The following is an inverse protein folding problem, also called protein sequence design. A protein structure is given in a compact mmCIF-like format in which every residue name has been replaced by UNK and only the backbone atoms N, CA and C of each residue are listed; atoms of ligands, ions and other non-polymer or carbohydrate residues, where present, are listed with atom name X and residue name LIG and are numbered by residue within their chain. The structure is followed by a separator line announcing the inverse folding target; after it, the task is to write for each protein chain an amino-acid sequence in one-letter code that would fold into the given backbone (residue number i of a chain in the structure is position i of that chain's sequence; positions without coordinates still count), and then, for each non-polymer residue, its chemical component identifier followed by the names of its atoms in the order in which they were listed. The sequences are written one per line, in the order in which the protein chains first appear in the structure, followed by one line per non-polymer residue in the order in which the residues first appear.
data_IF_670531323677
#
_entry.id   IF_670531323677
#
_cell.length_a   1.000
_cell.length_b   1.000
_cell.length_c   1.000
_cell.angle_alpha   90.00
_cell.angle_beta   90.00
_cell.angle_gamma   90.00
#
_symmetry.space_group_name_H-M   'P 1'
#
loop_
_entity.id
_entity.type
_entity.pdbx_description
1 polymer ?
#
# COMPACT_ATOMS: atom_id res chain seq x y z
N UNK A 1 -19.30 -16.12 -40.75
CA UNK A 1 -18.58 -15.87 -40.31
C UNK A 1 -18.38 -17.20 -38.73
N UNK A 2 -17.31 -17.87 -38.93
CA UNK A 2 -16.93 -18.90 -37.83
C UNK A 2 -16.35 -18.28 -36.46
N UNK A 3 -17.51 -18.72 -35.49
CA UNK A 3 -16.96 -18.64 -34.31
C UNK A 3 -15.59 -19.44 -34.32
N UNK A 4 -14.42 -18.60 -33.94
CA UNK A 4 -13.24 -19.32 -33.40
C UNK A 4 -13.85 -19.93 -31.94
N UNK A 5 -13.63 -21.27 -31.50
CA UNK A 5 -13.98 -22.07 -30.37
C UNK A 5 -13.07 -20.89 -29.55
N UNK A 6 -13.55 -19.91 -28.57
CA UNK A 6 -12.81 -19.46 -27.14
C UNK A 6 -12.21 -20.47 -26.78
N UNK A 7 -10.93 -20.65 -26.50
CA UNK A 7 -10.53 -21.44 -25.27
C UNK A 7 -10.41 -20.43 -23.74
N UNK A 8 -10.53 -21.24 -22.62
CA UNK A 8 -10.82 -20.47 -21.31
C UNK A 8 -9.75 -19.45 -20.93
N UNK A 9 -8.51 -19.60 -21.89
CA UNK A 9 -7.25 -18.77 -21.69
C UNK A 9 -7.74 -17.57 -22.38
N UNK A 10 -8.03 -17.55 -23.59
CA UNK A 10 -8.49 -16.29 -23.97
C UNK A 10 -9.56 -15.26 -23.63
N UNK A 11 -10.62 -16.29 -23.18
CA UNK A 11 -11.82 -15.77 -22.12
C UNK A 11 -11.18 -14.66 -20.79
N UNK A 12 -10.14 -15.52 -20.15
CA UNK A 12 -9.20 -14.85 -19.23
C UNK A 12 -9.17 -13.94 -19.61
N UNK A 13 -8.11 -13.86 -20.36
CA UNK A 13 -6.87 -12.62 -20.99
C UNK A 13 -8.03 -11.79 -21.41
N UNK A 14 -9.30 -11.71 -22.52
CA UNK A 14 -10.24 -10.64 -22.36
C UNK A 14 -10.95 -10.36 -21.10
N UNK A 15 -11.02 -11.09 -20.46
CA UNK A 15 -11.90 -10.40 -18.97
C UNK A 15 -10.52 -9.33 -18.32
N UNK A 16 -9.18 -9.59 -18.57
CA UNK A 16 -8.59 -9.11 -17.47
C UNK A 16 -8.12 -7.31 -18.09
N UNK A 17 -8.05 -7.75 -19.50
CA UNK A 17 -8.29 -6.35 -20.50
C UNK A 17 -9.54 -5.71 -20.18
N UNK A 18 -10.75 -5.82 -20.04
CA UNK A 18 -12.03 -5.04 -20.32
C UNK A 18 -11.29 -5.05 -18.19
N UNK A 19 -11.22 -5.67 -17.58
CA UNK A 19 -11.11 -5.01 -16.02
C UNK A 19 -10.05 -3.98 -16.13
N UNK A 20 -8.78 -3.94 -16.60
CA UNK A 20 -7.25 -3.13 -16.82
C UNK A 20 -8.22 -1.52 -17.60
N UNK A 21 -9.59 -1.54 -18.24
CA UNK A 21 -9.99 -0.69 -18.93
C UNK A 21 -11.10 0.03 -17.78
N UNK A 22 -11.21 -0.16 -16.60
CA UNK A 22 -11.92 0.31 -15.67
C UNK A 22 -11.49 1.68 -15.63
N UNK A 23 -11.55 2.58 -15.56
CA UNK A 23 -11.14 4.32 -15.47
C UNK A 23 -11.64 4.61 -14.20
N UNK A 24 -12.85 4.38 -13.68
CA UNK A 24 -13.22 4.68 -11.84
C UNK A 24 -12.48 4.16 -11.05
N UNK A 25 -12.08 5.39 -10.53
CA UNK A 25 -11.10 4.97 -9.09
C UNK A 25 -11.83 4.05 -8.15
N UNK A 26 -12.95 3.95 -8.23
CA UNK A 26 -13.65 2.87 -7.24
C UNK A 26 -13.31 1.36 -7.32
N UNK A 27 -12.85 0.90 -8.58
CA UNK A 27 -12.88 -0.26 -8.97
C UNK A 27 -11.88 -0.44 -10.20
N UNK A 28 -10.73 0.77 -10.35
CA UNK A 28 -9.71 0.37 -11.44
C UNK A 28 -8.79 0.12 -10.42
N UNK A 29 -8.00 -0.92 -11.60
CA UNK A 29 -6.98 -2.11 -10.85
C UNK A 29 -5.60 -1.32 -10.72
N UNK A 30 -5.36 -0.13 -11.62
CA UNK A 30 -4.06 0.46 -11.52
C UNK A 30 -3.75 0.95 -10.36
N UNK A 31 -4.62 1.16 -9.29
CA UNK A 31 -4.30 1.36 -7.56
C UNK A 31 -2.91 0.58 -7.33
N UNK A 32 -3.40 -0.74 -7.71
CA UNK A 32 -2.41 -2.07 -7.44
C UNK A 32 -1.12 -2.17 -7.75
N UNK A 33 -0.77 -0.92 -9.01
CA UNK A 33 0.67 -0.68 -9.84
C UNK A 33 0.42 -1.05 -11.46
N UNK A 34 0.87 -0.68 -11.99
CA UNK A 34 1.21 -0.51 -13.91
C UNK A 34 1.78 -1.65 -14.07
N UNK A 35 2.14 -2.41 -13.73
CA UNK A 35 2.46 -4.22 -14.14
C UNK A 35 1.78 -4.95 -14.40
N UNK A 36 0.46 -4.63 -14.02
CA UNK A 36 -0.63 -5.55 -14.31
C UNK A 36 -0.99 -5.14 -15.74
N UNK A 37 -0.83 -4.01 -16.69
CA UNK A 37 -0.54 -3.94 -17.94
C UNK A 37 -0.55 -4.55 -18.69
N UNK A 38 0.88 -5.42 -18.15
CA UNK A 38 1.85 -5.99 -18.74
C UNK A 38 1.43 -7.77 -18.66
N UNK A 39 0.40 -7.97 -18.10
CA UNK A 39 0.46 -9.23 -17.66
C UNK A 39 -0.79 -10.06 -18.45
N UNK A 40 -1.88 -9.76 -19.41
CA UNK A 40 -2.43 -10.08 -20.48
C UNK A 40 -1.74 -10.73 -21.50
N UNK A 41 -0.31 -9.95 -22.25
CA UNK A 41 0.52 -10.92 -22.85
C UNK A 41 1.62 -12.08 -22.59
N UNK A 42 1.25 -12.28 -20.96
CA UNK A 42 2.25 -13.23 -20.13
C UNK A 42 1.28 -14.50 -19.94
N UNK A 43 -0.14 -14.21 -19.99
CA UNK A 43 -0.63 -15.31 -19.46
C UNK A 43 -0.37 -16.56 -20.49
N UNK A 44 -0.99 -17.79 -20.22
CA UNK A 44 -0.78 -19.24 -20.73
C UNK A 44 1.32 -19.43 -20.98
N UNK A 45 1.54 -18.68 -20.38
CA UNK A 45 3.36 -18.91 -19.68
C UNK A 45 3.37 -19.64 -18.62
N UNK A 46 2.61 -18.95 -17.59
CA UNK A 46 3.10 -19.61 -16.13
C UNK A 46 1.75 -20.19 -15.25
N UNK A 47 1.58 -21.19 -15.21
CA UNK A 47 0.23 -21.64 -14.61
C UNK A 47 -0.27 -21.02 -13.10
N UNK A 48 0.69 -20.22 -12.09
CA UNK A 48 0.60 -19.89 -11.63
C UNK A 48 -0.14 -18.67 -11.41
N UNK A 49 0.76 -17.66 -12.59
CA UNK A 49 -0.06 -16.52 -12.90
C UNK A 49 -1.13 -16.44 -13.35
N UNK A 50 -1.43 -17.46 -14.28
CA UNK A 50 -2.82 -17.55 -14.93
C UNK A 50 -3.81 -18.01 -14.32
N UNK A 51 -3.76 -19.09 -12.82
CA UNK A 51 -4.56 -18.95 -11.83
C UNK A 51 -4.72 -17.75 -10.95
N UNK A 52 -3.46 -17.05 -10.25
CA UNK A 52 -4.26 -16.06 -9.47
C UNK A 52 -4.75 -14.85 -10.38
N UNK A 53 -4.81 -14.54 -11.51
CA UNK A 53 -5.58 -13.88 -12.68
C UNK A 53 -6.73 -14.73 -12.31
N UNK A 54 -7.08 -15.84 -12.48
CA UNK A 54 -8.58 -15.97 -12.50
C UNK A 54 -9.18 -15.77 -11.35
N UNK A 55 -8.45 -15.94 -10.12
CA UNK A 55 -8.66 -15.34 -8.62
C UNK A 55 -9.39 -14.01 -9.22
N UNK A 56 -8.16 -13.16 -9.53
CA UNK A 56 -8.88 -11.57 -9.53
C UNK A 56 -9.86 -11.38 -10.03
N UNK A 57 -9.81 -12.10 -11.07
CA UNK A 57 -11.20 -11.70 -12.03
C UNK A 57 -12.33 -12.34 -11.65
N UNK A 58 -12.43 -13.60 -10.55
CA UNK A 58 -13.46 -14.03 -10.12
C UNK A 58 -13.68 -13.32 -8.85
N UNK A 59 -12.76 -12.57 -8.07
CA UNK A 59 -13.34 -11.46 -7.14
C UNK A 59 -13.77 -10.40 -6.79
N UNK A 60 -13.51 -9.56 -8.80
CA UNK A 60 -14.10 -8.48 -9.02
C UNK A 60 -15.68 -8.13 -8.84
N UNK A 61 -16.42 -9.61 -8.96
CA UNK A 61 -17.99 -8.93 -9.11
C UNK A 61 -18.28 -9.11 -7.49
N UNK A 62 -17.79 -9.60 -6.69
CA UNK A 62 -18.12 -9.34 -4.86
C UNK A 62 -18.00 -8.20 -4.93
N UNK A 63 -17.33 -6.67 -5.26
CA UNK A 63 -17.18 -5.77 -5.01
C UNK A 63 -18.25 -4.70 -5.19
N UNK A 64 -19.23 -5.18 -6.12
CA UNK A 64 -20.65 -4.75 -6.76
C UNK A 64 -21.41 -5.44 -6.20
N UNK A 65 -21.49 -7.03 -6.05
CA UNK A 65 -22.90 -7.25 -5.49
C UNK A 65 -22.85 -8.02 -3.93
N UNK A 66 -21.51 -7.76 -2.94
CA UNK A 66 -21.39 -8.06 -1.97
C UNK A 66 -21.60 -9.64 -1.06
N UNK A 67 -21.73 -10.20 -2.14
CA UNK A 67 -21.68 -11.75 -2.22
C UNK A 67 -20.55 -12.82 -2.13
N UNK A 68 -19.55 -13.39 -1.40
CA UNK A 68 -19.18 -14.32 -2.06
C UNK A 68 -19.05 -15.57 -3.14
N UNK A 69 -18.83 -15.32 -4.18
CA UNK A 69 -19.29 -16.65 -4.98
C UNK A 69 -18.08 -17.82 -4.57
N UNK A 70 -18.82 -18.78 -3.65
CA UNK A 70 -18.36 -20.34 -3.61
C UNK A 70 -17.58 -20.24 -4.61
N UNK A 71 -17.46 -20.11 -5.71
CA UNK A 71 -16.25 -20.29 -7.03
C UNK A 71 -15.74 -19.08 -6.88
N UNK A 72 -15.15 -17.68 -6.30
CA UNK A 72 -14.04 -17.40 -6.17
C UNK A 72 -13.18 -18.24 -4.91
N UNK A 73 -13.53 -18.69 -3.76
CA UNK A 73 -13.15 -19.23 -2.92
C UNK A 73 -12.78 -20.59 -3.50
N UNK A 74 -13.06 -21.29 -4.44
CA UNK A 74 -12.91 -22.54 -5.20
C UNK A 74 -11.33 -21.88 -5.76
N UNK A 75 -11.68 -20.60 -6.48
CA UNK A 75 -10.61 -20.51 -7.29
C UNK A 75 -9.21 -20.19 -6.28
N UNK A 76 -9.46 -19.25 -5.38
CA UNK A 76 -8.43 -18.43 -4.73
C UNK A 76 -7.77 -20.16 -3.81
N UNK A 77 -8.44 -20.78 -3.59
CA UNK A 77 -8.01 -22.53 -3.31
C UNK A 77 -7.32 -23.21 -4.33
N UNK A 78 -7.37 -23.16 -5.86
CA UNK A 78 -6.58 -23.56 -6.90
C UNK A 78 -5.22 -23.16 -6.97
N UNK A 79 -5.53 -21.83 -7.25
CA UNK A 79 -4.45 -20.29 -7.20
C UNK A 79 -3.17 -20.86 -5.90
N UNK A 80 -3.92 -20.82 -4.48
CA UNK A 80 -2.38 -21.41 -3.48
C UNK A 80 -2.30 -22.90 -3.86
N UNK A 81 -2.87 -23.66 -4.77
CA UNK A 81 -2.49 -25.06 -4.79
C UNK A 81 -0.94 -24.95 -6.04
N UNK A 82 -1.62 -24.26 -6.94
CA UNK A 82 -0.25 -23.51 -7.68
C UNK A 82 0.69 -23.46 -7.91
N UNK A 83 0.27 -22.56 -7.11
CA UNK A 83 1.68 -21.38 -5.93
C UNK A 83 2.76 -22.62 -5.51
N UNK A 84 2.04 -23.48 -4.65
CA UNK A 84 3.00 -24.18 -3.61
C UNK A 84 3.08 -25.21 -4.29
N UNK A 85 2.84 -25.53 -5.37
CA UNK A 85 3.07 -26.71 -6.36
C UNK A 85 4.42 -26.40 -7.18
N UNK A 86 4.45 -24.77 -7.76
CA UNK A 86 5.28 -24.34 -8.22
C UNK A 86 6.40 -24.05 -7.16
N UNK A 87 6.64 -23.87 -6.23
CA UNK A 87 7.42 -23.31 -5.21
C UNK A 87 8.28 -24.34 -4.64
N UNK A 88 7.18 -25.73 -4.83
CA UNK A 88 7.96 -27.34 -4.56
C UNK A 88 9.37 -27.76 -5.35
N UNK A 89 8.90 -27.31 -6.59
CA UNK A 89 9.41 -27.31 -7.81
C UNK A 89 11.02 -26.67 -8.62
N UNK A 90 11.17 -25.13 -7.99
CA UNK A 90 11.47 -24.42 -8.27
C UNK A 90 13.26 -24.57 -7.65
N UNK A 91 14.33 -24.88 -8.18
CA UNK A 91 15.83 -25.23 -7.84
C UNK A 91 16.21 -23.45 -7.05
N UNK A 92 15.24 -23.05 -6.51
CA UNK A 92 15.73 -21.31 -6.11
C UNK A 92 16.11 -20.19 -6.56
N UNK A 93 15.13 -20.16 -8.64
CA UNK A 93 15.13 -19.10 -8.73
C UNK A 93 13.67 -18.66 -8.79
N UNK A 94 13.27 -17.63 -8.61
CA UNK A 94 11.65 -16.71 -8.47
C UNK A 94 11.89 -16.64 -9.94
N UNK A 95 10.63 -16.16 -11.25
CA UNK A 95 10.58 -15.40 -12.16
C UNK A 95 9.79 -14.38 -12.08
N UNK A 96 9.52 -13.31 -12.52
CA UNK A 96 8.22 -12.14 -12.57
C UNK A 96 7.00 -12.59 -12.63
N UNK A 97 6.72 -13.36 -13.56
CA UNK A 97 5.27 -14.07 -13.48
C UNK A 97 5.04 -14.54 -12.03
N UNK A 98 6.33 -15.50 -11.03
CA UNK A 98 5.51 -16.08 -10.19
C UNK A 98 5.77 -14.87 -8.91
N UNK A 99 6.45 -14.34 -8.77
CA UNK A 99 6.50 -12.94 -8.38
C UNK A 99 5.18 -12.14 -8.27
N UNK A 100 4.82 -12.08 -9.45
CA UNK A 100 3.58 -11.20 -10.06
C UNK A 100 2.22 -11.71 -9.37
N UNK A 101 1.96 -13.22 -9.28
CA UNK A 101 0.88 -13.67 -9.26
C UNK A 101 1.08 -13.85 -7.58
N UNK A 102 2.17 -14.04 -7.01
CA UNK A 102 1.91 -13.79 -5.19
C UNK A 102 1.66 -12.44 -4.51
N UNK A 103 1.96 -11.40 -5.84
CA UNK A 103 1.33 -10.15 -5.20
C UNK A 103 -0.55 -10.10 -5.56
N UNK A 104 -0.59 -10.73 -6.41
CA UNK A 104 -2.10 -10.63 -7.12
C UNK A 104 -2.53 -11.76 -5.87
N UNK A 105 -2.42 -12.97 -5.76
CA UNK A 105 -3.06 -13.34 -4.81
C UNK A 105 -3.24 -12.70 -3.01
N UNK A 106 -2.24 -11.72 -2.82
CA UNK A 106 -2.10 -11.29 -1.47
C UNK A 106 -3.21 -10.61 -2.01
N UNK A 107 -3.29 -9.23 -2.75
CA UNK A 107 -4.51 -8.59 -2.85
C UNK A 107 -5.51 -9.66 -2.29
N UNK A 108 -6.27 -10.35 -3.70
CA UNK A 108 -7.33 -11.29 -3.23
C UNK A 108 -7.70 -11.70 -2.08
N UNK A 109 -6.79 -12.10 -1.91
CA UNK A 109 -6.68 -12.68 -0.18
C UNK A 109 -7.18 -11.28 1.03
N UNK A 110 -6.86 -9.91 0.25
CA UNK A 110 -7.47 -9.06 1.14
C UNK A 110 -8.81 -8.72 0.93
N UNK A 111 -9.66 -8.76 -0.72
CA UNK A 111 -10.86 -8.78 -1.12
C UNK A 111 -11.65 -9.81 -0.38
N UNK A 112 -11.17 -11.11 -0.06
CA UNK A 112 -11.99 -11.90 0.45
C UNK A 112 -12.32 -12.15 2.12
N UNK A 113 -11.44 -11.08 2.31
CA UNK A 113 -11.80 -11.33 4.36
C UNK A 113 -11.16 -12.07 5.01
N UNK A 114 -10.33 -12.85 4.48
CA UNK A 114 -9.61 -14.22 5.36
C UNK A 114 -8.27 -13.26 5.48
N UNK A 115 -8.20 -13.73 7.31
CA UNK A 115 -7.30 -13.08 8.05
C UNK A 115 -6.86 -15.02 8.86
N UNK A 116 -5.97 -15.45 7.28
CA UNK A 116 -5.29 -16.33 7.94
C UNK A 116 -3.83 -15.93 9.26
N UNK A 117 -3.81 -16.69 9.79
CA UNK A 117 -2.41 -16.72 10.62
C UNK A 117 -1.37 -17.00 9.85
N UNK A 118 -1.22 -16.95 8.71
CA UNK A 118 0.31 -17.30 8.02
C UNK A 118 0.28 -15.36 7.62
N UNK A 119 -0.86 -14.91 7.44
CA UNK A 119 -0.77 -13.34 6.69
C UNK A 119 0.75 -12.87 7.53
N UNK A 120 0.89 -13.25 8.81
CA UNK A 120 2.31 -13.05 9.31
C UNK A 120 3.29 -12.71 9.11
N UNK A 121 3.47 -13.86 7.94
CA UNK A 121 4.73 -13.75 6.93
C UNK A 121 4.93 -13.63 5.29
N UNK A 122 3.94 -12.76 4.91
CA UNK A 122 3.88 -12.40 3.69
C UNK A 122 4.87 -11.45 3.08
N UNK A 123 4.66 -10.32 3.70
CA UNK A 123 5.76 -9.17 3.52
C UNK A 123 7.15 -9.85 4.00
N UNK A 124 7.75 -10.93 4.98
CA UNK A 124 8.93 -11.42 4.91
C UNK A 124 9.36 -11.84 3.37
N UNK A 125 8.23 -13.02 3.51
CA UNK A 125 8.55 -13.71 2.14
C UNK A 125 8.57 -12.66 0.65
N UNK A 126 7.86 -12.03 0.35
CA UNK A 126 8.31 -10.99 -0.46
C UNK A 126 9.15 -9.80 -0.47
N UNK A 127 9.92 -9.68 0.68
CA UNK A 127 10.59 -8.89 0.58
C UNK A 127 12.51 -9.96 0.30
N UNK A 128 12.46 -11.19 0.63
CA UNK A 128 13.11 -12.59 -0.06
C UNK A 128 12.94 -12.32 -1.08
N UNK A 129 12.09 -12.47 -2.11
CA UNK A 129 11.53 -12.61 -2.98
C UNK A 129 11.97 -11.54 -4.07
N UNK A 130 11.81 -10.15 -3.67
CA UNK A 130 11.68 -9.17 -4.25
C UNK A 130 13.71 -8.66 -4.58
N UNK A 131 14.62 -8.81 -2.71
CA UNK A 131 15.94 -9.05 -2.98
C UNK A 131 16.35 -9.90 -4.09
N UNK A 132 15.63 -11.51 -4.14
CA UNK A 132 16.14 -12.31 -4.83
C UNK A 132 16.70 -11.73 -6.66
N UNK A 133 15.11 -10.87 -6.85
CA UNK A 133 14.92 -10.85 -8.33
C UNK A 133 15.89 -9.60 -8.61
N UNK A 134 15.78 -8.72 -7.21
CA UNK A 134 16.92 -7.58 -7.22
C UNK A 134 18.60 -8.37 -7.60
N UNK A 135 19.15 -9.37 -7.31
CA UNK A 135 20.18 -9.74 -7.44
C UNK A 135 20.15 -10.81 -8.66
N UNK A 136 18.91 -11.24 -9.16
CA UNK A 136 18.92 -11.76 -10.67
C UNK A 136 19.11 -10.48 -11.31
N UNK A 137 19.73 -9.51 -10.97
CA UNK A 137 19.39 -8.08 -12.07
C UNK A 137 17.90 -8.16 -13.43
N UNK A 138 17.11 -8.34 -13.08
CA UNK A 138 15.35 -8.06 -13.72
C UNK A 138 15.79 -6.42 -13.96
N UNK A 139 15.92 -6.43 -15.65
CA UNK A 139 16.01 -5.14 -16.09
C UNK A 139 14.98 -5.01 -17.30
N UNK A 140 13.95 -5.86 -17.29
CA UNK A 140 12.68 -5.62 -18.41
C UNK A 140 11.40 -4.84 -17.50
N UNK A 141 10.59 -3.76 -18.34
CA UNK A 141 9.89 -3.14 -17.62
C UNK A 141 9.05 -3.48 -16.72
N UNK A 142 8.46 -4.91 -16.77
CA UNK A 142 7.30 -5.43 -15.82
C UNK A 142 8.14 -5.53 -14.64
N UNK A 143 9.47 -6.21 -14.92
CA UNK A 143 9.70 -6.94 -13.56
C UNK A 143 10.40 -5.08 -12.76
N UNK A 144 10.42 -4.32 -13.26
CA UNK A 144 10.77 -3.11 -12.67
C UNK A 144 9.58 -2.49 -12.06
N UNK A 145 8.46 -2.30 -12.91
CA UNK A 145 7.32 -1.83 -12.43
C UNK A 145 6.55 -2.59 -10.90
N UNK A 146 7.10 -3.96 -11.37
CA UNK A 146 6.51 -4.71 -10.05
C UNK A 146 7.48 -4.58 -9.01
N UNK A 147 8.63 -4.67 -8.69
CA UNK A 147 9.23 -4.13 -8.03
C UNK A 147 8.83 -2.79 -7.49
N UNK A 148 9.06 -1.57 -8.36
CA UNK A 148 8.33 -0.75 -7.71
C UNK A 148 6.39 -0.32 -7.14
N UNK A 149 6.05 -1.14 -7.29
CA UNK A 149 4.54 -1.54 -6.77
C UNK A 149 5.19 -2.16 -5.35
N UNK A 150 5.62 -2.62 -5.21
CA UNK A 150 6.09 -3.15 -3.78
C UNK A 150 6.97 -2.66 -2.84
N UNK A 151 7.69 -1.65 -3.38
CA UNK A 151 9.02 -0.80 -2.67
C UNK A 151 7.80 0.00 -1.39
N UNK A 152 7.11 0.58 -1.19
CA UNK A 152 6.19 1.67 -0.88
C UNK A 152 5.50 0.74 0.07
N UNK A 153 4.79 -0.27 0.25
CA UNK A 153 4.40 -1.75 1.00
C UNK A 153 5.37 -2.14 2.09
N UNK A 154 6.33 -2.35 1.25
CA UNK A 154 7.69 -3.88 2.08
C UNK A 154 8.61 -2.15 2.92
N UNK A 155 8.64 -1.56 2.17
CA UNK A 155 9.19 0.15 3.39
C UNK A 155 8.42 -0.09 4.45
N UNK A 156 6.94 -0.09 4.90
CA UNK A 156 6.28 0.42 5.94
C UNK A 156 6.48 -1.28 6.42
N UNK A 157 6.28 -2.08 5.82
CA UNK A 157 6.10 -3.26 6.98
C UNK A 157 7.44 -3.35 7.15
N UNK A 158 8.96 -3.31 6.48
CA UNK A 158 10.11 -3.29 7.25
C UNK A 158 10.53 -2.10 8.94
N UNK A 159 9.79 -1.28 8.66
CA UNK A 159 9.06 -0.23 9.66
C UNK A 159 9.03 -0.92 11.06
N UNK A 160 8.26 -1.85 11.16
CA UNK A 160 7.89 -2.73 12.16
C UNK A 160 8.38 -4.40 11.99
N UNK A 161 8.28 -4.63 10.71
CA UNK A 161 9.66 -6.21 10.90
C UNK A 161 10.94 -6.12 11.10
N UNK A 162 11.61 -6.09 11.71
CA UNK A 162 12.86 -6.21 11.42
C UNK A 162 13.82 -7.79 10.63
N UNK A 163 13.13 -8.21 10.29
CA UNK A 163 13.02 -9.77 9.58
C UNK A 163 13.67 -9.00 8.07
N UNK A 164 12.57 -7.91 8.10
CA UNK A 164 12.47 -7.22 6.48
C UNK A 164 13.71 -5.95 6.49
N UNK A 165 14.84 -6.74 5.39
CA UNK A 165 16.05 -5.30 5.35
C UNK A 165 15.99 -4.84 3.61
N UNK A 166 15.97 -3.30 3.88
CA UNK A 166 16.03 -2.64 2.49
C UNK A 166 17.53 -2.70 1.81
N UNK A 167 18.18 -3.27 2.24
CA UNK A 167 19.65 -3.24 1.45
C UNK A 167 19.69 -3.31 0.31
N UNK A 168 18.60 -4.97 -0.03
CA UNK A 168 19.25 -4.93 -1.55
C UNK A 168 18.65 -3.58 -2.35
N UNK A 169 17.67 -2.71 -1.83
CA UNK A 169 16.79 -1.97 -2.90
C UNK A 169 17.89 -0.91 -3.11
N UNK A 170 18.98 -0.88 -2.41
CA UNK A 170 19.99 0.51 -2.85
C UNK A 170 20.16 0.47 -4.43
N UNK A 171 21.05 -0.43 -4.50
CA UNK A 171 21.02 -0.44 -6.39
C UNK A 171 20.04 -0.27 -7.03
N UNK A 172 18.72 -0.19 -6.98
CA UNK A 172 17.58 0.25 -8.11
C UNK A 172 16.90 1.60 -7.46
N UNK A 173 17.35 1.90 -6.22
CA UNK A 173 16.79 3.77 -6.10
C UNK A 173 16.76 4.54 -7.08
N UNK A 174 18.55 4.21 -8.08
CA UNK A 174 18.49 5.67 -8.80
C UNK A 174 18.18 5.37 -10.30
N UNK A 175 17.89 3.95 -10.46
CA UNK A 175 17.43 3.56 -11.76
C UNK A 175 16.30 3.14 -12.22
N UNK A 176 15.43 2.90 -11.23
CA UNK A 176 13.81 2.74 -11.24
C UNK A 176 13.29 3.73 -10.09
N UNK A 177 13.98 4.76 -9.61
CA UNK A 177 13.35 5.79 -9.52
C UNK A 177 13.69 6.96 -9.25
N UNK A 178 14.48 7.33 -10.58
CA UNK A 178 15.17 8.37 -11.01
C UNK A 178 14.36 9.65 -10.24
N UNK A 179 15.39 9.74 -9.90
CA UNK A 179 15.39 11.48 -8.36
C UNK A 179 14.80 12.86 -9.57
N UNK A 180 14.44 12.19 -11.16
CA UNK A 180 13.71 13.23 -12.07
C UNK A 180 12.66 12.24 -12.73
N UNK A 181 11.98 11.37 -12.68
CA UNK A 181 10.81 10.74 -13.62
C UNK A 181 9.55 11.03 -13.39
N UNK A 182 9.40 11.93 -12.16
CA UNK A 182 8.18 12.78 -11.61
C UNK A 182 8.47 14.21 -11.46
N UNK A 183 9.40 14.38 -12.39
CA UNK A 183 10.20 15.86 -12.36
C UNK A 183 9.89 16.37 -13.74
N UNK A 184 9.36 16.01 -14.62
CA UNK A 184 10.05 16.17 -16.16
C UNK A 184 8.73 17.12 -16.60
N UNK A 185 7.43 16.54 -15.68
CA UNK A 185 6.40 17.81 -16.42
C UNK A 185 5.22 17.84 -14.73
N UNK A 186 5.89 17.63 -13.85
CA UNK A 186 5.15 18.02 -12.38
C UNK A 186 6.14 18.84 -11.53
N UNK A 187 5.81 20.42 -11.47
CA UNK A 187 6.53 21.35 -11.31
C UNK A 187 6.56 21.18 -9.15
N UNK A 188 6.51 19.36 -8.71
CA UNK A 188 6.33 19.25 -7.21
C UNK A 188 8.15 18.31 -6.53
N UNK A 189 8.49 18.61 -6.54
CA UNK A 189 9.46 17.63 -5.37
C UNK A 189 8.92 17.35 -4.07
N UNK A 190 8.30 16.19 -3.81
CA UNK A 190 8.55 15.51 -2.65
C UNK A 190 9.86 15.16 -1.91
N UNK A 191 10.80 15.85 -1.31
CA UNK A 191 12.33 15.85 -1.26
C UNK A 191 11.89 14.58 -0.29
N UNK A 192 11.10 14.75 0.88
CA UNK A 192 10.60 13.85 2.05
C UNK A 192 10.29 12.37 2.03
N UNK A 193 9.84 12.37 0.57
CA UNK A 193 9.30 10.98 -0.17
C UNK A 193 10.01 10.18 -1.27
N UNK A 194 11.67 10.84 -1.15
CA UNK A 194 12.27 9.63 -1.77
C UNK A 194 12.83 8.75 -1.84
N UNK A 195 12.78 7.47 -2.61
CA UNK A 195 13.31 6.29 -2.52
C UNK A 195 14.05 6.21 -0.98
N UNK A 196 15.28 6.48 -1.80
CA UNK A 196 16.89 6.73 -0.61
C UNK A 196 16.19 6.51 0.50
N UNK A 197 15.56 8.12 0.81
CA UNK A 197 14.46 8.72 2.20
C UNK A 197 13.70 7.31 2.84
N UNK A 198 12.75 7.16 2.29
CA UNK A 198 11.95 5.92 2.45
C UNK A 198 12.46 4.66 3.00
N UNK A 199 13.73 4.19 1.80
CA UNK A 199 14.62 3.23 2.26
C UNK A 199 15.15 2.86 3.11
N UNK A 200 15.45 4.21 3.39
CA UNK A 200 16.14 4.60 5.46
C UNK A 200 15.22 4.25 6.57
N UNK A 201 13.99 4.89 6.21
CA UNK A 201 13.21 5.13 7.64
C UNK A 201 13.36 3.64 8.20
N UNK A 202 13.39 2.51 8.03
CA UNK A 202 13.05 1.59 8.87
C UNK A 202 14.58 1.12 10.02
N UNK A 203 15.48 2.10 9.60
CA UNK A 203 17.19 2.03 10.26
C UNK A 203 16.50 3.01 11.59
N UNK A 204 15.46 3.88 11.65
CA UNK A 204 15.19 4.47 12.43
C UNK A 204 14.34 4.11 13.37
N UNK A 205 13.21 3.10 13.17
CA UNK A 205 12.38 2.27 13.54
C UNK A 205 13.12 1.52 14.83
N UNK A 206 14.04 1.02 14.49
CA UNK A 206 14.91 -0.16 14.72
C UNK A 206 16.08 0.03 15.45
N UNK A 207 16.69 1.40 15.52
CA UNK A 207 17.44 1.83 16.82
C UNK A 207 17.31 3.50 16.18
N UNK A 208 16.33 3.66 17.27
CA UNK A 208 16.21 5.27 17.19
C UNK A 208 17.06 5.89 17.93
N UNK A 209 17.72 5.56 19.17
CA UNK A 209 18.80 6.51 19.53
C UNK A 209 19.48 6.69 19.27
N UNK A 210 19.73 5.66 18.76
CA UNK A 210 21.39 6.27 17.32
C UNK A 210 20.94 7.01 16.25
N UNK A 211 19.70 6.82 15.95
CA UNK A 211 19.36 7.97 14.70
C UNK A 211 18.75 9.06 14.93
N UNK A 212 18.79 9.26 16.04
CA UNK A 212 18.40 10.41 16.70
C UNK A 212 17.99 12.17 16.32
N UNK A 213 18.64 12.37 15.61
CA UNK A 213 19.36 13.63 14.92
C UNK A 213 18.37 13.54 13.38
N UNK A 214 18.88 12.52 12.71
CA UNK A 214 18.21 12.15 11.08
C UNK A 214 16.42 11.90 11.57
N UNK A 215 16.48 11.41 12.38
CA UNK A 215 15.02 11.34 12.37
C UNK A 215 14.57 12.74 13.26
N UNK A 216 15.30 13.74 13.59
CA UNK A 216 14.53 15.06 14.25
C UNK A 216 14.27 15.89 12.55
N UNK A 217 15.83 15.50 11.67
CA UNK A 217 15.80 15.54 10.09
C UNK A 217 14.45 15.37 9.35
N UNK A 218 14.43 14.30 9.42
CA UNK A 218 13.18 13.46 8.77
C UNK A 218 12.11 14.23 9.04
N UNK A 219 11.73 13.87 10.47
CA UNK A 219 10.31 14.12 10.65
C UNK A 219 10.45 15.87 10.05
N UNK A 220 11.07 17.00 10.21
CA UNK A 220 10.57 18.42 10.29
C UNK A 220 10.65 18.14 8.34
N UNK A 221 11.31 17.65 7.66
CA UNK A 221 11.20 17.74 6.05
C UNK A 221 10.18 16.93 5.71
N UNK A 222 9.43 15.88 6.64
CA UNK A 222 7.82 15.66 6.54
C UNK A 222 7.16 16.61 6.75
N UNK A 223 7.06 17.27 7.55
CA UNK A 223 5.83 18.27 8.31
C UNK A 223 6.48 19.23 7.24
N UNK A 224 7.10 19.59 6.58
CA UNK A 224 7.54 20.92 6.00
C UNK A 224 7.13 20.53 4.62
N UNK A 225 6.99 19.42 4.19
CA UNK A 225 6.60 19.11 2.62
C UNK A 225 5.18 19.33 2.69
N UNK A 226 4.37 18.11 3.86
CA UNK A 226 2.67 18.22 4.20
C UNK A 226 1.89 19.77 3.89
N UNK A 227 2.24 20.63 4.34
CA UNK A 227 1.32 22.13 3.77
C UNK A 227 1.79 22.14 2.31
N UNK A 228 2.80 21.86 1.50
CA UNK A 228 2.92 21.98 0.30
C UNK A 228 2.33 20.98 -0.59
N UNK A 229 1.87 20.18 -0.23
CA UNK A 229 1.33 18.71 -1.05
C UNK A 229 -0.20 19.63 -0.72
N UNK A 230 -0.90 19.18 0.55
CA UNK A 230 -2.11 19.88 0.91
C UNK A 230 -2.43 21.20 -0.44
N UNK A 231 -1.30 22.59 -0.16
CA UNK A 231 -1.41 23.43 -1.27
C UNK A 231 -1.96 23.13 -2.58
N UNK A 232 -0.78 22.31 -3.17
CA UNK A 232 -1.08 21.36 -4.65
C UNK A 232 -2.03 20.57 -5.13
N UNK A 233 -2.68 20.02 -3.59
CA UNK A 233 -3.85 19.24 -4.53
C UNK A 233 -5.17 20.30 -4.01
N UNK A 234 -5.15 21.22 -3.50
CA UNK A 234 -6.05 22.53 -3.23
C UNK A 234 -5.94 23.13 -4.83
N UNK A 235 -4.93 23.72 -5.07
CA UNK A 235 -4.44 24.38 -6.72
C UNK A 235 -5.06 23.39 -8.08
N UNK A 236 -4.90 22.12 -7.91
CA UNK A 236 -5.35 21.46 -8.30
C UNK A 236 -7.05 21.14 -8.42
N UNK A 237 -7.62 20.83 -7.16
CA UNK A 237 -8.61 21.76 -7.48
C UNK A 237 -9.71 22.71 -7.63
N UNK A 238 -8.89 23.80 -7.47
CA UNK A 238 -9.59 25.18 -7.64
C UNK A 238 -8.94 25.28 -8.97
N UNK A 239 -8.29 24.95 -9.93
CA UNK A 239 -7.84 25.05 -11.54
C UNK A 239 -9.33 24.99 -12.42
N UNK A 240 -9.72 25.93 -12.95
CA UNK A 240 -11.10 25.78 -14.03
C UNK A 240 -10.88 24.94 -14.89
N UNK A 241 -11.24 23.90 -15.07
CA UNK A 241 -11.66 23.43 -16.31
C UNK A 241 -12.40 24.67 -17.15
N UNK A 242 -11.12 24.84 -18.52
CA UNK A 242 -11.34 25.45 -19.49
C UNK A 242 -13.11 25.04 -20.12
N UNK A 243 -14.00 25.61 -20.23
CA UNK A 243 -15.31 24.66 -21.07
C UNK A 243 -14.97 24.19 -22.02
N UNK A 244 -13.77 23.79 -22.50
CA UNK A 244 -13.35 22.98 -23.40
C UNK A 244 -12.25 21.62 -23.21
N UNK A 245 -12.34 21.75 -21.63
CA UNK A 245 -11.62 20.15 -21.63
C UNK A 245 -11.95 19.06 -21.71
N UNK A 246 -11.31 18.15 -22.23
CA UNK A 246 -11.19 17.03 -22.84
C UNK A 246 -11.70 16.19 -21.83
N UNK A 247 -12.48 14.66 -22.11
CA UNK A 247 -12.42 13.86 -21.13
C UNK A 247 -11.54 13.07 -20.47
N UNK A 248 -10.36 13.45 -21.70
CA UNK A 248 -9.29 12.95 -21.17
C UNK A 248 -8.40 13.56 -20.48
N UNK A 249 -8.16 14.89 -20.23
CA UNK A 249 -7.66 15.56 -19.34
C UNK A 249 -8.19 15.48 -18.20
N UNK A 250 -9.60 15.62 -17.82
CA UNK A 250 -10.50 15.36 -16.31
C UNK A 250 -9.75 13.82 -16.14
N UNK A 251 -9.70 12.48 -16.33
CA UNK A 251 -9.54 11.52 -16.23
C UNK A 251 -7.90 11.97 -15.60
N UNK A 252 -7.03 12.13 -16.24
CA UNK A 252 -5.47 12.46 -16.19
C UNK A 252 -5.39 13.62 -14.71
N UNK A 253 -6.09 14.47 -14.47
CA UNK A 253 -6.22 15.59 -13.92
C UNK A 253 -7.02 14.40 -12.43
N UNK A 254 -7.91 13.50 -11.97
CA UNK A 254 -8.77 12.80 -10.99
C UNK A 254 -7.24 11.83 -10.67
N UNK A 255 -6.72 10.90 -12.07
CA UNK A 255 -5.76 10.53 -11.12
C UNK A 255 -4.50 10.95 -10.52
N UNK A 256 -4.21 12.04 -10.99
CA UNK A 256 -3.15 12.78 -10.33
C UNK A 256 -3.49 13.04 -9.31
N UNK A 257 -4.38 13.88 -8.72
CA UNK A 257 -5.46 14.10 -7.64
C UNK A 257 -5.32 12.90 -6.84
N UNK A 258 -5.52 11.80 -6.86
CA UNK A 258 -5.38 10.41 -6.73
C UNK A 258 -3.92 10.33 -5.94
N UNK A 259 -3.15 10.27 -6.80
CA UNK A 259 -2.08 10.15 -6.53
C UNK A 259 -1.35 10.59 -5.62
N UNK A 260 -1.59 12.26 -5.63
CA UNK A 260 -1.09 13.11 -4.54
C UNK A 260 -1.88 12.56 -3.47
N UNK A 261 -2.90 12.53 -3.23
CA UNK A 261 -3.19 11.40 -2.11
C UNK A 261 -3.24 10.48 -1.31
N UNK A 262 -2.79 9.79 -2.14
CA UNK A 262 -1.70 8.06 -1.38
C UNK A 262 -0.34 9.01 -0.91
N UNK A 263 0.10 9.62 -1.64
CA UNK A 263 1.52 10.47 -0.91
C UNK A 263 1.05 10.83 0.03
N UNK A 264 0.45 11.85 0.20
CA UNK A 264 -0.50 12.81 1.50
C UNK A 264 -0.60 11.87 2.70
N UNK A 265 -1.13 10.33 2.57
CA UNK A 265 -1.18 9.31 3.34
C UNK A 265 0.25 8.53 4.01
N UNK A 266 0.83 7.95 2.92
CA UNK A 266 2.12 7.67 3.39
C UNK A 266 2.88 8.86 4.22
N UNK A 267 2.93 9.80 3.57
CA UNK A 267 3.46 11.23 4.48
C UNK A 267 3.00 11.24 5.98
N UNK A 268 1.69 11.34 6.25
CA UNK A 268 0.86 11.16 7.26
C UNK A 268 1.54 9.75 8.42
N UNK A 269 1.50 8.60 7.43
CA UNK A 269 2.17 7.73 8.06
C UNK A 269 3.12 7.62 8.68
N UNK A 270 4.22 7.77 8.04
CA UNK A 270 5.51 7.92 8.73
C UNK A 270 5.76 9.63 9.57
N UNK A 271 5.32 10.49 9.54
CA UNK A 271 5.22 11.12 10.28
C UNK A 271 5.05 11.47 11.63
N UNK A 272 3.21 10.93 11.54
CA UNK A 272 3.08 10.30 13.25
C UNK A 272 3.69 8.93 13.70
N UNK A 273 4.26 8.37 12.86
CA UNK A 273 5.23 7.09 13.79
C UNK A 273 6.43 7.96 14.21
N UNK A 274 7.66 8.38 13.33
CA UNK A 274 8.40 9.52 13.82
C UNK A 274 8.09 10.44 14.99
N UNK A 275 6.88 10.94 14.72
CA UNK A 275 6.34 11.84 16.11
C UNK A 275 6.67 11.49 17.02
N UNK A 276 5.76 9.95 17.02
CA UNK A 276 5.94 9.18 18.49
C UNK A 276 7.09 8.41 18.90
N UNK A 277 8.07 8.37 18.23
CA UNK A 277 9.29 8.23 18.66
C UNK A 277 9.90 9.55 19.32
N UNK A 278 9.76 10.52 18.36
CA UNK A 278 10.63 11.96 19.41
C UNK A 278 9.62 12.32 20.47
N UNK A 279 8.41 12.13 20.92
CA UNK A 279 7.32 12.36 21.96
C UNK A 279 8.27 11.50 22.69
N UNK A 280 8.39 10.31 22.70
CA UNK A 280 9.20 9.35 23.94
C UNK A 280 10.41 9.63 24.40
N UNK A 281 11.28 10.51 23.25
CA UNK A 281 12.53 10.86 23.51
C UNK A 281 12.22 11.97 24.61
N UNK A 282 11.74 12.85 24.40
CA UNK A 282 10.98 14.45 24.67
C UNK A 282 9.56 14.17 25.18
N UNK A 283 9.64 13.92 25.77
CA UNK A 283 8.30 13.70 26.80
C UNK A 283 7.55 14.95 27.36
N UNK A 284 8.18 15.75 27.83
CA UNK A 284 7.41 17.01 28.29
C UNK A 284 7.42 18.49 27.16
N UNK A 285 7.66 17.74 25.79
CA UNK A 285 7.42 18.56 24.88
C UNK A 285 5.93 18.78 24.11
N UNK A 286 5.53 19.59 24.34
CA UNK A 286 3.72 19.80 24.08
C UNK A 286 3.53 20.44 22.70
N UNK A 287 4.52 20.57 22.06
CA UNK A 287 4.53 20.95 20.49
C UNK A 287 4.30 19.63 19.71
N UNK A 288 5.25 18.49 20.13
CA UNK A 288 4.99 17.11 19.58
C UNK A 288 3.71 16.42 19.78
N UNK A 289 3.25 16.91 21.15
CA UNK A 289 2.21 16.21 21.21
C UNK A 289 0.65 16.72 20.69
N UNK A 290 0.80 18.37 20.40
CA UNK A 290 -0.10 19.12 19.38
C UNK A 290 -0.23 18.70 17.75
N UNK A 291 1.62 18.34 17.80
CA UNK A 291 1.40 18.08 16.26
C UNK A 291 0.63 16.97 15.83
N UNK A 292 0.87 16.06 17.12
CA UNK A 292 0.91 14.72 16.70
C UNK A 292 -1.15 14.23 16.44
N UNK A 293 -1.55 15.32 17.46
CA UNK A 293 -3.13 15.66 17.09
C UNK A 293 -3.61 16.23 15.72
N UNK A 294 -2.82 17.13 15.17
CA UNK A 294 -2.92 17.70 14.15
C UNK A 294 -2.77 16.14 13.07
N UNK A 295 -1.84 16.06 12.90
CA UNK A 295 -1.57 14.88 11.96
C UNK A 295 -2.58 13.79 12.00
N UNK A 296 -2.95 13.17 13.04
CA UNK A 296 -4.32 12.27 13.34
C UNK A 296 -5.55 13.17 12.66
N UNK A 297 -5.66 14.53 12.54
CA UNK A 297 -7.01 14.89 11.97
C UNK A 297 -6.87 15.01 10.47
N UNK A 298 -5.29 15.99 10.06
CA UNK A 298 -5.54 15.44 8.73
C UNK A 298 -5.28 14.22 7.95
N UNK A 299 -5.34 13.01 9.01
CA UNK A 299 -5.39 11.71 8.25
C UNK A 299 -6.58 11.19 8.21
N UNK A 300 -7.87 11.85 9.13
CA UNK A 300 -9.03 11.60 9.23
C UNK A 300 -10.22 12.14 8.09
N UNK A 301 -9.34 13.49 7.56
CA UNK A 301 -10.01 14.54 6.97
C UNK A 301 -9.42 14.11 5.30
N UNK A 302 -8.60 13.50 5.22
CA UNK A 302 -8.38 12.66 4.26
C UNK A 302 -8.65 11.78 4.20
N UNK A 303 -8.99 10.55 5.30
CA UNK A 303 -9.59 9.68 4.71
C UNK A 303 -11.19 9.73 4.36
N UNK A 304 -11.77 10.68 5.01
CA UNK A 304 -12.95 11.39 5.10
C UNK A 304 -13.31 11.42 3.23
N UNK A 305 -12.14 12.09 2.71
CA UNK A 305 -12.09 12.70 1.49
C UNK A 305 -12.43 11.49 0.19
N UNK A 306 -11.19 10.50 0.21
CA UNK A 306 -10.89 9.70 -0.11
C UNK A 306 -12.18 8.62 -0.12
N UNK A 307 -13.18 8.71 0.53
CA UNK A 307 -13.76 7.64 1.07
C UNK A 307 -14.71 7.15 -0.27
N UNK A 308 -15.06 8.41 -1.04
CA UNK A 308 -15.82 7.94 -2.46
C UNK A 308 -14.89 6.95 -3.00
N UNK A 309 -13.91 6.54 -3.25
CA UNK A 309 -12.80 5.81 -4.01
C UNK A 309 -12.73 4.49 -3.54
N UNK A 310 -13.94 3.97 -2.53
CA UNK A 310 -13.81 2.62 -2.25
C UNK A 310 -14.83 1.77 -3.30
N UNK A 311 -14.57 0.24 -3.53
CA UNK A 311 -13.50 -0.31 -2.19
C UNK A 311 -11.97 -0.22 -2.44
N UNK A 312 -11.35 0.01 -4.01
CA UNK A 312 -10.47 -0.25 -4.61
C UNK A 312 -9.22 1.01 -4.29
N UNK A 313 -9.76 1.99 -4.52
CA UNK A 313 -9.09 3.24 -4.73
C UNK A 313 -8.97 4.24 -3.12
N UNK A 314 -9.40 3.94 -2.21
CA UNK A 314 -9.29 3.93 -1.21
C UNK A 314 -8.72 2.47 0.30
N UNK A 315 -8.38 1.59 -0.46
CA UNK A 315 -7.47 0.46 0.40
C UNK A 315 -6.45 0.70 1.02
N UNK A 316 -5.91 1.55 0.53
CA UNK A 316 -4.44 1.79 1.45
C UNK A 316 -4.61 2.97 2.30
N UNK A 317 -6.56 3.30 3.09
CA UNK A 317 -6.31 4.17 4.09
C UNK A 317 -6.35 3.20 5.52
N UNK A 318 -7.34 2.23 5.49
CA UNK A 318 -7.40 1.43 6.40
C UNK A 318 -6.13 1.07 7.27
N UNK A 319 -5.05 0.10 6.64
CA UNK A 319 -3.39 0.52 7.55
C UNK A 319 -2.86 2.21 8.08
N UNK A 320 -3.18 2.98 6.91
CA UNK A 320 -3.11 4.15 7.69
C UNK A 320 -3.15 4.72 9.14
N UNK A 321 -4.70 4.71 9.33
CA UNK A 321 -5.54 4.79 9.92
C UNK A 321 -5.44 3.98 11.56
N UNK A 322 -4.86 2.47 10.90
CA UNK A 322 -4.60 1.65 12.21
C UNK A 322 -2.79 2.18 12.54
N UNK A 323 -2.18 2.31 11.84
CA UNK A 323 -0.82 3.12 12.33
C UNK A 323 -1.61 4.59 13.38
N UNK A 324 -2.00 5.38 12.78
CA UNK A 324 -2.44 6.73 13.64
C UNK A 324 -3.36 5.83 15.07
N UNK A 325 -3.72 5.04 15.30
CA UNK A 325 -4.30 4.89 16.52
C UNK A 325 -3.29 3.86 17.51
N UNK A 326 -2.19 3.31 16.84
CA UNK A 326 -1.23 2.69 18.02
C UNK A 326 -0.32 3.90 18.34
N UNK A 327 -0.40 5.07 17.57
CA UNK A 327 0.90 5.82 17.81
C UNK A 327 0.34 6.93 18.83
N UNK A 328 -0.73 7.20 18.82
CA UNK A 328 -1.81 8.09 19.53
C UNK A 328 -1.95 7.99 21.08
N UNK A 329 -2.24 6.62 20.93
CA UNK A 329 -2.45 5.90 22.49
C UNK A 329 -1.33 6.43 23.74
N UNK A 330 -0.77 7.31 23.99
CA UNK A 330 -0.40 7.73 24.71
C UNK A 330 -1.55 8.81 25.89
N UNK A 331 -1.90 8.41 25.87
CA UNK A 331 -3.35 8.86 26.86
C UNK A 331 -3.77 10.68 26.05
N UNK A 332 -5.23 10.83 25.29
CA UNK A 332 -5.46 11.84 25.29
C UNK A 332 -7.23 11.73 25.36
N UNK A 333 -8.06 12.40 25.57
CA UNK A 333 -9.83 12.06 25.93
C UNK A 333 -10.02 12.52 24.01
N UNK A 334 -9.75 13.00 23.33
CA UNK A 334 -9.53 12.87 21.77
C UNK A 334 -11.00 11.57 21.74
N UNK A 335 -9.91 10.46 22.17
CA UNK A 335 -10.86 9.07 21.28
C UNK A 335 -12.69 8.77 21.45
N UNK A 336 -13.41 9.67 22.33
CA UNK A 336 -14.83 9.90 22.42
C UNK A 336 -15.23 10.26 21.13
N UNK A 337 -14.34 11.04 20.54
CA UNK A 337 -14.78 11.99 19.39
C UNK A 337 -14.34 11.06 17.87
N UNK A 338 -13.14 10.44 18.02
CA UNK A 338 -12.82 9.03 17.34
C UNK A 338 -13.43 7.85 17.10
N UNK A 339 -14.09 7.55 18.17
CA UNK A 339 -15.10 6.03 18.49
C UNK A 339 -16.28 6.39 17.90
N UNK A 340 -16.96 7.87 18.33
CA UNK A 340 -18.43 8.52 17.52
C UNK A 340 -18.17 8.51 16.23
N UNK A 341 -17.05 8.95 15.92
CA UNK A 341 -17.10 9.17 13.98
C UNK A 341 -16.53 8.02 13.41
N UNK A 342 -16.18 6.92 13.58
CA UNK A 342 -16.05 5.49 13.43
C UNK A 342 -16.92 4.44 13.63
N UNK A 343 -17.87 5.13 15.16
CA UNK A 343 -18.85 4.05 15.49
C UNK A 343 -20.45 4.65 15.06
N UNK A 344 -20.62 5.75 14.97
CA UNK A 344 -22.26 6.33 14.69
C UNK A 344 -21.79 6.53 13.23
N UNK A 345 -21.35 6.31 12.11
CA UNK A 345 -21.53 6.10 10.78
C UNK A 345 -22.04 4.56 10.59
N UNK A 346 -23.30 4.28 10.33
CA UNK A 346 -24.17 3.04 9.97
C UNK A 346 -23.28 2.58 9.13
N UNK A 347 -22.71 2.99 8.55
CA UNK A 347 -21.81 2.40 7.17
C UNK A 347 -20.68 1.53 8.11
N UNK A 348 -20.57 1.61 9.18
CA UNK A 348 -19.51 0.95 9.94
C UNK A 348 -19.69 -0.45 11.11
N UNK A 349 -21.06 -0.18 11.64
CA UNK A 349 -21.17 -0.65 12.60
C UNK A 349 -22.48 -1.77 12.53
N UNK A 350 -22.48 -2.71 11.08
CA UNK A 350 -23.36 -3.54 10.82
C UNK A 350 -22.69 -4.81 11.30
N UNK A 351 -23.22 -5.90 11.66
CA UNK A 351 -22.31 -7.22 12.55
C UNK A 351 -21.99 -7.99 11.26
N UNK A 352 -22.74 -7.67 10.06
CA UNK A 352 -22.20 -7.94 8.90
C UNK A 352 -21.33 -7.73 7.99
N UNK A 353 -20.22 -6.67 8.48
CA UNK A 353 -19.31 -5.94 8.10
C UNK A 353 -18.36 -5.42 9.10
N UNK A 354 -17.61 -7.00 9.81
CA UNK A 354 -16.73 -7.67 10.34
C UNK A 354 -15.74 -7.65 9.24
N UNK A 355 -15.91 -7.68 7.70
CA UNK A 355 -15.32 -8.43 6.94
C UNK A 355 -14.24 -7.18 6.19
N UNK A 356 -14.22 -6.25 6.94
CA UNK A 356 -13.13 -5.62 6.26
C UNK A 356 -11.78 -5.40 6.60
N UNK A 357 -10.93 -6.56 5.61
CA UNK A 357 -9.52 -6.53 6.50
C UNK A 357 -8.75 -5.42 6.56
N UNK A 358 -8.73 -5.42 8.16
CA UNK A 358 -7.52 -4.66 8.44
C UNK A 358 -6.36 -4.97 8.23
N UNK A 359 -6.35 -5.91 7.92
CA UNK A 359 -4.66 -6.83 7.71
C UNK A 359 -4.24 -7.07 6.08
N UNK A 360 -4.93 -6.00 5.30
CA UNK A 360 -4.00 -6.47 4.16
C UNK A 360 -4.04 -5.03 3.16
N UNK A 361 -2.71 -4.81 3.22
CA UNK A 361 -1.75 -5.76 2.20
C UNK A 361 -0.45 -6.12 2.91
N UNK A 362 -0.15 -5.71 3.94
CA UNK A 362 0.90 -5.74 5.03
C UNK A 362 0.45 -5.35 6.29
N UNK A 363 0.35 -6.70 7.11
CA UNK A 363 -0.13 -6.20 8.66
C UNK A 363 0.83 -5.43 9.02
N UNK A 364 0.66 -4.52 9.05
CA UNK A 364 1.40 -3.50 9.82
C UNK A 364 1.42 -3.93 11.21
N UNK A 365 2.03 -4.90 12.06
CA UNK A 365 2.06 -5.20 13.36
C UNK A 365 3.15 -3.76 13.77
N UNK A 366 2.04 -2.89 15.34
CA UNK A 366 2.50 -1.73 15.88
C UNK A 366 3.51 -2.08 16.35
N UNK A 367 5.07 -1.51 16.33
CA UNK A 367 5.78 -1.49 17.19
C UNK A 367 5.46 -0.71 18.41
N UNK A 368 4.85 -1.05 19.65
CA UNK A 368 4.91 -0.40 20.70
C UNK A 368 6.14 -0.93 21.48
N UNK A 369 6.76 0.10 22.04
CA UNK A 369 7.72 0.01 23.17
C UNK A 369 7.31 0.70 24.10
N UNK A 370 7.86 -0.43 25.19
CA UNK A 370 7.28 -0.29 27.16
C UNK A 370 8.85 -0.37 27.31
N UNK A 371 8.19 1.03 28.55
CA UNK A 371 9.58 0.99 29.70
C UNK A 371 9.04 -0.32 30.57
N UNK A 372 10.25 -0.98 30.45
CA UNK A 372 10.06 -2.44 31.54
C UNK A 372 10.36 -1.32 32.79
N UNK A 373 10.14 -2.34 34.20
CA UNK A 373 10.71 -1.81 35.58
C UNK A 373 12.26 -1.72 35.74
N UNK A 374 12.76 -1.88 35.07
CA UNK A 374 14.15 -1.72 35.02
C UNK A 374 14.61 -0.12 34.18
N UNK A 375 13.87 0.23 33.53
CA UNK A 375 14.04 1.38 32.64
C UNK A 375 14.52 1.38 31.17
N UNK A 376 14.58 -0.16 31.04
CA UNK A 376 14.90 -0.54 30.05
C UNK A 376 13.39 -0.24 28.35
N UNK A 377 14.10 -0.33 27.44
CA UNK A 377 13.02 -0.05 25.85
C UNK A 377 12.86 -1.40 25.73
N UNK A 378 11.68 -2.42 26.55
CA UNK A 378 11.37 -3.46 25.96
C UNK A 378 10.34 -3.25 24.22
N UNK A 379 10.88 -3.66 23.07
CA UNK A 379 9.95 -3.75 21.85
C UNK A 379 8.56 -4.66 22.33
N UNK A 380 7.25 -3.98 22.56
CA UNK A 380 6.28 -4.94 22.40
C UNK A 380 5.43 -4.92 21.32
N UNK A 381 5.26 -6.38 20.74
CA UNK A 381 4.34 -6.18 19.28
C UNK A 381 3.13 -6.82 19.41
N UNK A 382 2.13 -5.50 19.77
CA UNK A 382 0.96 -5.94 19.85
C UNK A 382 0.32 -6.34 18.67
#
# INVERSE_FOLDING_TARGET
MLHKPQSPLSILEAKLVAALEVTDMRYSLCCYGDFLDHIPRRLGHNEVLDASVDVMIGGLPYHYTREHSSEALAKYSRALKSLRSSLNRSNQQISPETLSAIYIIMICQGWLGRTDEYAQNHGKVLAQLASTAIKQNWGDTFGLQLLEALFVPLTLEAMVNPAITMQSWYPLLDPCFPRNSYNKDQHFPTLSLQARRLAQMPNFFHDPVRYLDEIKCAYRDLRDDHPRIQRYLEDLEYQPSPSSESDLNLKMKLKLIHKFQVVDAVLLTISIALNSILRREYPDDNVLLLEASTLANDMIALAQTVAQYRPFGASYIPPCLAAVVSHINTKSSSWDHLTRAVGNDKRFNNPAKRHWGTDSMLSVRLCTYQVDGSGDLVQVIT
#
